data_IF_554755333407
#
_entry.id   IF_554755333407
#
_cell.length_a   1.000
_cell.length_b   1.000
_cell.length_c   1.000
_cell.angle_alpha   90.00
_cell.angle_beta   90.00
_cell.angle_gamma   90.00
#
_symmetry.space_group_name_H-M   'P 1'
#
loop_
_entity.id
_entity.type
_entity.pdbx_description
1 polymer ?
#
# COMPACT_ATOMS: atom_id res chain seq x y z
N UNK A 1 10.20 -8.92 -16.69
CA UNK A 1 9.13 -9.41 -16.64
C UNK A 1 8.52 -7.81 -15.81
N UNK A 2 7.16 -7.66 -16.51
CA UNK A 2 6.51 -6.14 -15.85
C UNK A 2 5.85 -6.90 -14.48
N UNK A 3 5.83 -6.61 -13.68
CA UNK A 3 5.44 -7.13 -12.48
C UNK A 3 3.64 -6.09 -12.60
N UNK A 4 2.76 -7.38 -12.66
CA UNK A 4 1.58 -6.41 -13.08
C UNK A 4 0.91 -5.76 -11.53
N UNK A 5 0.20 -4.74 -11.60
CA UNK A 5 -0.35 -4.52 -10.11
C UNK A 5 -2.10 -4.24 -10.51
N UNK A 6 -2.75 -5.50 -9.39
CA UNK A 6 -4.62 -5.53 -9.84
C UNK A 6 -5.01 -4.46 -8.74
N UNK A 7 -6.09 -3.85 -9.04
CA UNK A 7 -6.89 -3.55 -7.97
C UNK A 7 -8.09 -3.86 -8.53
N UNK A 8 -9.02 -4.17 -7.29
CA UNK A 8 -10.95 -4.73 -7.36
C UNK A 8 -11.12 -3.41 -7.33
N UNK A 9 -12.08 -3.54 -7.18
CA UNK A 9 -13.05 -1.94 -7.42
C UNK A 9 -13.55 -2.01 -6.05
N UNK A 10 -13.30 -2.62 -5.25
CA UNK A 10 -13.44 -2.23 -4.15
C UNK A 10 -12.36 -1.39 -3.26
N UNK A 11 -11.27 -1.69 -4.11
CA UNK A 11 -10.00 -0.97 -3.29
C UNK A 11 -10.00 0.44 -3.87
N UNK A 12 -10.55 0.52 -5.38
CA UNK A 12 -10.60 1.61 -5.82
C UNK A 12 -11.10 2.32 -5.55
N UNK A 13 -12.60 2.16 -4.79
CA UNK A 13 -13.38 2.64 -3.77
C UNK A 13 -12.92 3.19 -2.36
N UNK A 14 -11.85 1.91 -1.92
CA UNK A 14 -11.15 2.73 -0.88
C UNK A 14 -10.20 3.95 -0.98
N UNK A 15 -9.39 3.66 -2.14
CA UNK A 15 -8.76 5.00 -2.44
C UNK A 15 -9.22 5.95 -2.89
N UNK A 16 -10.44 6.13 -3.57
CA UNK A 16 -11.26 7.07 -3.90
C UNK A 16 -11.42 8.03 -2.52
N UNK A 17 -12.31 7.13 -1.76
CA UNK A 17 -12.91 7.62 -0.15
C UNK A 17 -11.99 8.39 0.04
N UNK A 18 -10.54 7.95 0.66
CA UNK A 18 -9.28 7.75 1.43
C UNK A 18 -8.60 9.29 1.11
N UNK A 19 -8.72 9.74 -0.34
CA UNK A 19 -7.68 10.18 -1.33
C UNK A 19 -6.64 9.89 -1.47
N UNK A 20 -6.43 8.83 -1.75
CA UNK A 20 -5.23 8.10 -1.84
C UNK A 20 -5.10 7.68 -3.45
N UNK A 21 -3.43 8.66 -3.97
CA UNK A 21 -3.97 8.55 -5.39
C UNK A 21 -2.87 7.25 -5.88
N UNK A 22 -3.31 6.41 -6.95
CA UNK A 22 -2.75 5.46 -7.84
C UNK A 22 -0.92 5.15 -7.50
N UNK A 23 -0.60 6.66 -7.96
CA UNK A 23 0.55 6.84 -8.34
C UNK A 23 1.45 6.58 -6.65
N UNK A 24 0.95 6.35 -5.56
CA UNK A 24 1.82 6.61 -4.49
C UNK A 24 1.47 5.29 -4.35
N UNK A 25 0.59 4.77 -4.44
CA UNK A 25 0.22 3.25 -4.46
C UNK A 25 0.96 2.21 -5.07
N UNK A 26 1.57 2.86 -6.23
CA UNK A 26 2.19 2.08 -7.30
C UNK A 26 3.93 2.29 -6.86
N UNK A 27 3.85 3.29 -6.76
CA UNK A 27 5.63 3.63 -6.60
C UNK A 27 5.74 3.28 -4.80
N UNK A 28 4.69 2.99 -3.99
CA UNK A 28 4.81 2.39 -2.54
C UNK A 28 5.29 0.54 -2.98
N UNK A 29 4.57 0.18 -3.71
CA UNK A 29 4.62 -1.09 -3.98
C UNK A 29 6.02 -1.33 -4.82
N UNK A 30 6.63 -0.48 -5.64
CA UNK A 30 8.04 -0.19 -6.40
C UNK A 30 9.23 -0.28 -5.68
N UNK A 31 8.72 0.78 -4.58
CA UNK A 31 9.82 1.41 -4.01
C UNK A 31 9.04 1.17 -2.63
N UNK A 32 9.37 0.33 -1.64
CA UNK A 32 8.06 0.02 -0.80
C UNK A 32 9.70 0.96 0.55
N UNK A 33 9.85 1.41 1.68
CA UNK A 33 9.92 2.23 2.68
C UNK A 33 10.52 0.60 3.51
N UNK A 34 9.23 -0.27 3.78
CA UNK A 34 9.50 -1.26 4.25
C UNK A 34 8.40 -2.44 3.51
N UNK A 35 8.87 -3.41 3.88
CA UNK A 35 7.69 -4.98 3.48
C UNK A 35 7.71 -5.66 4.64
N UNK A 36 6.55 -5.49 5.24
CA UNK A 36 6.58 -6.56 6.53
C UNK A 36 5.40 -7.81 6.01
N UNK A 37 5.72 -8.82 6.65
CA UNK A 37 4.72 -10.23 6.41
C UNK A 37 3.49 -10.33 7.15
N UNK A 38 2.28 -10.33 6.30
CA UNK A 38 1.04 -10.13 7.24
C UNK A 38 0.41 -11.20 7.48
N UNK A 39 -0.80 -11.23 7.89
CA UNK A 39 -1.61 -12.53 8.33
C UNK A 39 -1.98 -13.32 6.54
N UNK A 40 -2.46 -14.64 6.73
CA UNK A 40 -2.87 -15.43 5.56
C UNK A 40 -2.32 -14.86 4.39
N UNK A 41 -1.04 -15.28 4.53
CA UNK A 41 0.06 -14.80 2.92
C UNK A 41 0.51 -13.60 2.05
N UNK A 42 -0.67 -12.33 3.50
CA UNK A 42 -0.29 -11.20 2.36
C UNK A 42 1.10 -10.57 2.67
N UNK A 43 1.31 -9.79 2.11
CA UNK A 43 2.75 -8.79 1.80
C UNK A 43 1.83 -7.26 2.92
N UNK A 44 2.63 -6.40 3.48
CA UNK A 44 2.51 -5.17 3.44
C UNK A 44 3.74 -4.07 3.04
N UNK A 45 3.22 -4.04 1.88
CA UNK A 45 4.41 -2.79 1.59
C UNK A 45 3.66 -1.32 2.08
N UNK A 46 5.20 -0.74 2.76
CA UNK A 46 4.35 0.54 3.70
C UNK A 46 5.56 2.08 3.68
N UNK A 47 5.26 2.55 2.90
CA UNK A 47 6.26 3.74 3.06
C UNK A 47 5.73 5.18 3.73
N UNK A 48 6.85 5.79 4.17
CA UNK A 48 6.50 7.25 4.95
C UNK A 48 6.79 8.19 4.18
N UNK A 49 5.14 8.97 3.84
CA UNK A 49 4.62 9.66 3.40
C UNK A 49 4.27 10.95 4.04
N UNK A 50 4.55 12.41 3.38
CA UNK A 50 4.58 13.55 4.03
C UNK A 50 3.30 13.86 3.23
N UNK A 51 1.97 14.25 3.76
CA UNK A 51 0.43 14.91 2.84
C UNK A 51 -0.03 15.86 3.53
N UNK A 52 0.27 16.69 2.92
CA UNK A 52 0.03 17.93 3.00
C UNK A 52 0.93 19.14 4.57
N UNK A 53 1.73 18.62 4.83
CA UNK A 53 2.47 18.96 6.18
C UNK A 53 2.78 18.13 7.13
N UNK A 54 2.30 16.94 6.90
CA UNK A 54 1.57 15.80 7.86
C UNK A 54 2.61 14.83 7.40
N UNK A 55 3.22 14.19 8.29
CA UNK A 55 4.01 13.03 8.44
C UNK A 55 3.03 11.82 8.70
N UNK A 56 3.06 10.85 7.66
CA UNK A 56 2.42 9.46 7.70
C UNK A 56 3.18 8.38 7.10
N UNK A 57 2.25 6.72 7.35
CA UNK A 57 2.31 6.00 7.07
C UNK A 57 1.77 5.98 5.71
N UNK A 58 1.76 5.48 4.81
CA UNK A 58 0.85 4.57 3.30
C UNK A 58 0.76 3.55 3.23
N UNK A 59 0.55 2.25 3.53
CA UNK A 59 0.37 1.09 3.87
C UNK A 59 -0.72 0.44 2.26
N UNK A 60 0.16 -0.54 2.13
CA UNK A 60 -0.29 -1.38 0.74
C UNK A 60 -0.67 -2.83 0.99
N UNK A 61 -1.64 -3.59 1.43
CA UNK A 61 -1.64 -4.97 1.64
C UNK A 61 -2.16 -5.37 0.32
N UNK A 62 -1.43 -5.98 0.17
CA UNK A 62 -1.15 -7.06 -1.31
C UNK A 62 -0.71 -8.62 -1.08
N UNK A 63 -1.22 -9.68 -1.86
CA UNK A 63 -1.05 -10.32 -2.23
C UNK A 63 -0.39 -11.02 -3.33
N UNK A 64 1.35 -11.55 -3.12
CA UNK A 64 2.10 -11.98 -4.54
C UNK A 64 1.74 -12.97 -5.17
N UNK A 65 0.82 -12.65 -6.43
CA UNK A 65 0.78 -13.95 -7.28
C UNK A 65 1.51 -14.13 -8.11
N UNK A 66 2.00 -15.44 -8.76
CA UNK A 66 2.52 -15.42 -10.02
C UNK A 66 2.75 -14.37 -10.95
N UNK A 67 2.11 -13.97 -11.11
CA UNK A 67 1.77 -13.14 -12.58
C UNK A 67 1.46 -11.42 -12.06
N UNK A 68 1.22 -11.54 -11.04
CA UNK A 68 0.63 -10.36 -10.28
C UNK A 68 0.36 -10.04 -9.20
N UNK A 69 0.56 -8.62 -8.15
CA UNK A 69 0.27 -8.08 -6.86
C UNK A 69 -1.02 -8.19 -6.54
N UNK A 70 -1.67 -8.71 -6.24
CA UNK A 70 -3.00 -7.89 -5.95
C UNK A 70 -3.71 -7.59 -4.79
N UNK A 71 -3.89 -5.94 -4.59
CA UNK A 71 -4.01 -5.02 -3.89
C UNK A 71 -5.14 -5.64 -3.16
N UNK A 72 -4.95 -5.93 -1.81
CA UNK A 72 -6.35 -5.94 -0.87
C UNK A 72 -6.77 -5.14 -0.14
N UNK A 73 -6.05 -3.80 0.11
CA UNK A 73 -6.70 -3.29 0.93
C UNK A 73 -5.05 -1.51 1.34
N UNK A 74 -5.78 -0.64 1.29
CA UNK A 74 -5.31 0.60 0.96
C UNK A 74 -5.41 1.55 1.84
N UNK A 75 -4.65 2.20 2.77
CA UNK A 75 -4.78 2.88 3.64
C UNK A 75 -3.73 4.13 4.26
N UNK A 76 -3.80 5.38 4.55
CA UNK A 76 -2.58 5.82 5.34
C UNK A 76 -3.16 6.33 7.05
N UNK A 77 -2.31 6.20 7.63
CA UNK A 77 -2.13 6.58 8.89
C UNK A 77 -0.94 7.53 9.52
N UNK A 78 -1.20 8.49 10.56
CA UNK A 78 0.16 8.83 11.01
C UNK A 78 0.51 8.45 12.07
N UNK A 79 0.10 7.00 12.63
CA UNK A 79 0.40 6.43 13.70
C UNK A 79 2.12 5.58 13.19
N UNK A 80 2.49 6.31 12.65
CA UNK A 80 4.06 5.80 12.37
C UNK A 80 4.68 4.76 12.96
N UNK A 81 4.80 4.85 14.62
CA UNK A 81 5.95 4.41 15.57
C UNK A 81 5.00 3.46 15.68
N UNK A 82 3.25 3.40 15.82
CA UNK A 82 2.47 1.96 15.69
C UNK A 82 2.96 0.34 14.95
N UNK A 83 3.38 1.42 13.42
CA UNK A 83 3.57 0.25 12.08
C UNK A 83 5.02 0.39 11.68
N UNK A 84 5.77 0.92 12.01
CA UNK A 84 7.40 0.71 11.49
C UNK A 84 7.66 0.14 12.44
N UNK A 85 8.80 -0.97 12.16
CA UNK A 85 9.68 -1.79 12.72
C UNK A 85 10.66 -2.09 12.08
#
# INVERSE_FOLDING_TARGET
MEEKVEFTKYVQLQMQEREINHEAVLDTLKSPGQILSGKKERKIAQKKLDRGGQKGLLRVIFEEGACAKVVITVYWTSKIEKYWR
#
